data_IF_140055880392
#
_entry.id   IF_140055880392
#
_cell.length_a   1.000
_cell.length_b   1.000
_cell.length_c   1.000
_cell.angle_alpha   90.00
_cell.angle_beta   90.00
_cell.angle_gamma   90.00
#
_symmetry.space_group_name_H-M   'P 1'
#
loop_
_entity.id
_entity.type
_entity.pdbx_description
1 polymer ?
#
# COMPACT_ATOMS: atom_id res chain seq x y z
N UNK A 1 -8.20 23.39 23.98
CA UNK A 1 -7.94 22.65 22.80
C UNK A 1 -8.37 21.75 23.06
N UNK A 2 -9.30 20.59 22.67
CA UNK A 2 -9.29 19.25 22.70
C UNK A 2 -8.30 18.23 22.36
N UNK A 3 -7.28 17.89 23.12
CA UNK A 3 -6.70 16.79 23.09
C UNK A 3 -7.22 15.74 22.23
N UNK A 4 -6.45 15.45 21.19
CA UNK A 4 -6.84 13.97 20.48
C UNK A 4 -6.49 12.54 21.29
N UNK A 5 -7.21 11.46 21.40
CA UNK A 5 -7.01 10.73 22.19
C UNK A 5 -7.35 9.36 21.17
N UNK A 6 -6.20 8.21 21.49
CA UNK A 6 -5.79 7.45 21.36
C UNK A 6 -6.50 6.05 21.18
N UNK A 7 -6.92 5.26 20.70
CA UNK A 7 -6.81 5.13 19.39
C UNK A 7 -8.03 5.97 18.69
N UNK A 8 -7.14 6.42 17.67
CA UNK A 8 -7.82 7.20 16.59
C UNK A 8 -9.56 6.72 16.01
N UNK A 9 -8.89 5.67 15.72
CA UNK A 9 -9.73 4.89 15.04
C UNK A 9 -9.70 3.22 15.47
N UNK A 10 -10.99 3.03 16.50
CA UNK A 10 -10.79 1.76 17.31
C UNK A 10 -11.04 0.29 16.75
N UNK A 11 -10.74 -0.55 16.80
CA UNK A 11 -11.11 -2.09 16.65
C UNK A 11 -10.31 -2.21 15.56
N UNK A 12 -10.21 -3.36 14.18
CA UNK A 12 -10.07 -3.72 13.22
C UNK A 12 -9.95 -2.32 12.13
N UNK A 13 -8.72 -1.41 12.41
CA UNK A 13 -8.30 -0.31 11.15
C UNK A 13 -6.61 -0.68 11.66
N UNK A 14 -6.11 -1.70 10.69
CA UNK A 14 -4.69 -1.79 10.56
C UNK A 14 -4.40 -1.08 9.41
N UNK A 15 -2.58 -0.92 8.67
CA UNK A 15 -1.98 0.10 8.08
C UNK A 15 -2.58 1.59 7.82
N UNK A 16 -2.66 2.53 8.94
CA UNK A 16 -3.24 3.89 7.98
C UNK A 16 -2.17 4.64 7.38
N UNK A 17 -2.71 4.82 6.12
CA UNK A 17 -2.15 5.68 4.94
C UNK A 17 -3.33 6.89 4.96
N UNK A 18 -2.64 8.02 5.45
CA UNK A 18 -2.80 9.48 5.87
C UNK A 18 -2.58 10.12 4.81
N UNK A 19 -3.74 10.59 3.97
CA UNK A 19 -3.09 12.38 3.11
C UNK A 19 -4.04 13.44 3.84
N UNK A 20 -4.08 14.42 3.20
CA UNK A 20 -4.39 15.68 3.43
C UNK A 20 -4.94 16.02 1.59
N UNK A 21 -5.87 16.86 1.34
CA UNK A 21 -6.81 17.63 0.41
C UNK A 21 -7.53 18.81 1.09
N UNK A 22 -6.71 19.65 0.68
CA UNK A 22 -7.29 21.33 0.99
C UNK A 22 -7.67 21.12 2.71
N UNK A 23 -8.58 20.94 3.16
CA UNK A 23 -8.76 21.21 4.63
C UNK A 23 -9.09 20.13 5.44
N UNK A 24 -9.19 18.87 4.46
CA UNK A 24 -9.65 17.67 4.83
C UNK A 24 -8.75 16.57 4.72
N UNK A 25 -8.56 15.69 6.17
CA UNK A 25 -7.97 14.39 5.95
C UNK A 25 -8.69 13.13 5.95
N UNK A 26 -7.73 12.47 5.44
CA UNK A 26 -8.39 11.04 5.11
C UNK A 26 -7.20 10.03 5.04
N UNK A 27 -7.85 8.86 5.92
CA UNK A 27 -6.94 7.48 6.44
C UNK A 27 -7.86 6.52 5.43
N UNK A 28 -7.11 5.65 5.11
CA UNK A 28 -7.63 4.37 4.23
C UNK A 28 -7.19 3.63 4.78
N UNK A 29 -7.18 2.02 5.61
CA UNK A 29 -6.95 1.10 6.47
C UNK A 29 -7.37 -0.32 5.43
N UNK A 30 -5.93 -0.68 5.77
CA UNK A 30 -6.42 -2.88 5.22
C UNK A 30 -7.45 -3.35 5.67
N UNK A 31 -8.22 -4.01 4.73
CA UNK A 31 -9.27 -4.91 5.23
C UNK A 31 -9.29 -6.65 5.19
N UNK A 32 -8.17 -6.86 4.61
CA UNK A 32 -7.72 -8.24 4.07
C UNK A 32 -9.13 -8.99 3.68
N UNK A 33 -9.51 -10.09 3.68
CA UNK A 33 -10.72 -10.85 2.98
C UNK A 33 -12.20 -9.88 3.65
N UNK A 34 -12.11 -9.13 4.01
CA UNK A 34 -13.59 -8.15 4.32
C UNK A 34 -13.65 -7.45 2.95
N UNK A 35 -15.06 -7.41 2.70
CA UNK A 35 -15.72 -6.94 1.56
C UNK A 35 -16.85 -5.95 2.07
N UNK A 36 -16.96 -4.36 1.14
CA UNK A 36 -16.19 -3.98 0.51
C UNK A 36 -14.63 -3.58 0.98
N UNK A 37 -13.63 -3.95 0.50
CA UNK A 37 -12.21 -3.44 0.11
C UNK A 37 -11.91 -1.69 0.74
N UNK A 38 -10.68 -2.17 1.50
CA UNK A 38 -10.19 -0.96 1.68
C UNK A 38 -11.02 0.07 3.06
N UNK A 39 -11.08 0.69 4.06
CA UNK A 39 -11.99 1.49 5.30
C UNK A 39 -11.39 2.81 4.54
N UNK A 40 -12.35 3.63 4.26
CA UNK A 40 -11.93 5.25 4.31
C UNK A 40 -12.28 5.48 5.59
N UNK A 41 -11.97 6.72 6.12
CA UNK A 41 -12.03 7.53 7.36
C UNK A 41 -12.20 9.15 6.27
N UNK A 42 -12.73 10.04 7.17
CA UNK A 42 -12.43 11.12 6.71
C UNK A 42 -12.36 12.59 7.89
N UNK A 43 -11.70 13.39 8.13
CA UNK A 43 -11.77 13.81 9.46
C UNK A 43 -11.42 15.66 8.99
N UNK A 44 -11.84 16.82 9.64
CA UNK A 44 -11.31 18.03 9.34
C UNK A 44 -10.39 18.49 10.75
N UNK A 45 -10.47 17.65 11.78
CA UNK A 45 -9.83 18.28 13.35
C UNK A 45 -8.75 16.74 13.48
N UNK A 46 -8.48 15.69 12.62
CA UNK A 46 -7.71 14.96 13.03
C UNK A 46 -7.97 14.15 14.27
N UNK A 47 -9.48 14.13 15.03
CA UNK A 47 -9.77 14.02 16.38
C UNK A 47 -10.54 12.90 15.78
N UNK A 48 -11.77 13.61 15.51
CA UNK A 48 -13.04 13.05 15.18
C UNK A 48 -12.98 12.40 13.38
N UNK A 49 -13.47 11.41 13.41
CA UNK A 49 -13.48 10.54 11.75
C UNK A 49 -14.85 9.88 11.76
N UNK A 50 -15.40 10.23 10.67
CA UNK A 50 -16.33 9.44 9.72
C UNK A 50 -15.94 8.76 8.73
N UNK A 51 -16.94 7.49 8.54
CA UNK A 51 -16.81 6.14 7.65
C UNK A 51 -17.20 6.58 6.45
N UNK A 52 -16.18 6.69 5.31
CA UNK A 52 -16.96 6.98 4.12
C UNK A 52 -16.81 5.42 3.92
N UNK A 53 -17.77 5.41 2.04
CA UNK A 53 -17.51 4.45 1.30
C UNK A 53 -16.91 3.63 0.90
N UNK A 54 -16.75 2.36 1.21
CA UNK A 54 -15.69 1.64 0.33
C UNK A 54 -15.06 1.75 -0.74
N UNK A 55 -14.18 1.55 -1.24
CA UNK A 55 -13.81 1.89 -2.59
C UNK A 55 -13.70 1.31 -3.64
N UNK A 56 -13.58 -0.40 -3.04
CA UNK A 56 -13.44 -1.60 -3.89
C UNK A 56 -14.69 -1.90 -3.56
N UNK A 57 -15.81 -1.78 -3.60
CA UNK A 57 -17.55 -2.09 -3.66
C UNK A 57 -17.49 -2.90 -4.58
N UNK A 58 -17.00 -3.24 -5.60
CA UNK A 58 -17.48 -4.40 -6.92
C UNK A 58 -16.64 -5.75 -7.25
N UNK A 59 -17.34 -6.51 -7.55
CA UNK A 59 -16.13 -7.65 -8.21
C UNK A 59 -15.29 -6.73 -9.15
N UNK A 60 -15.55 -6.36 -9.97
CA UNK A 60 -14.13 -5.75 -11.36
C UNK A 60 -13.38 -5.20 -10.01
N UNK A 61 -13.59 -4.65 -9.06
CA UNK A 61 -12.13 -3.90 -8.35
C UNK A 61 -12.06 -4.65 -7.21
N UNK A 62 -12.52 -5.60 -7.08
CA UNK A 62 -12.03 -6.88 -6.09
C UNK A 62 -12.54 -8.16 -6.17
N UNK A 63 -11.86 -9.04 -6.48
CA UNK A 63 -13.00 -10.33 -6.46
C UNK A 63 -11.48 -11.09 -5.70
N UNK A 64 -11.84 -11.52 -4.29
CA UNK A 64 -11.44 -11.72 -3.06
C UNK A 64 -11.98 -13.67 -2.75
N UNK A 65 -12.86 -13.82 -3.49
CA UNK A 65 -13.38 -15.36 -3.71
C UNK A 65 -12.50 -16.30 -3.43
N UNK A 66 -12.38 -17.01 -2.30
CA UNK A 66 -11.10 -18.02 -2.19
C UNK A 66 -10.12 -17.85 -1.76
N UNK A 67 -10.01 -16.25 -1.54
CA UNK A 67 -8.83 -15.92 -0.67
C UNK A 67 -8.15 -16.54 0.84
N UNK A 68 -7.36 -16.79 1.36
CA UNK A 68 -6.94 -17.45 2.82
C UNK A 68 -7.73 -16.22 3.69
N UNK A 69 -7.88 -16.75 4.99
CA UNK A 69 -8.19 -15.70 5.90
C UNK A 69 -6.45 -15.00 5.70
N UNK A 70 -7.40 -13.71 6.48
CA UNK A 70 -5.76 -12.40 6.51
C UNK A 70 -5.30 -12.74 4.98
N UNK A 71 -5.72 -12.87 3.80
CA UNK A 71 -5.00 -12.54 2.88
C UNK A 71 -6.00 -11.26 2.00
N UNK A 72 -6.19 -11.33 0.99
CA UNK A 72 -6.80 -10.04 0.24
C UNK A 72 -6.04 -8.51 0.60
N UNK A 73 -6.87 -7.23 1.14
CA UNK A 73 -6.46 -6.42 1.43
C UNK A 73 -5.37 -6.28 2.23
N UNK A 74 -4.19 -6.53 2.18
CA UNK A 74 -2.83 -5.80 3.00
C UNK A 74 -2.72 -4.10 2.95
N UNK A 75 -1.91 -3.69 3.52
CA UNK A 75 -1.82 -2.37 3.52
C UNK A 75 -2.08 -1.53 2.43
N UNK A 76 -3.04 -0.71 2.14
CA UNK A 76 -3.41 0.21 0.80
C UNK A 76 -2.40 1.50 1.01
N UNK A 77 -2.26 2.49 0.05
CA UNK A 77 -1.59 3.41 -0.26
C UNK A 77 -2.33 4.49 -0.54
N UNK A 78 -2.93 5.80 -0.19
CA UNK A 78 -4.01 6.75 -0.83
C UNK A 78 -3.09 7.90 -0.98
N UNK A 79 -2.86 8.66 -2.13
CA UNK A 79 -2.34 9.78 -2.38
C UNK A 79 -3.23 10.40 -3.03
N UNK A 80 -2.84 12.13 -3.08
CA UNK A 80 -3.55 12.75 -3.80
C UNK A 80 -2.55 13.95 -4.74
N UNK A 81 -2.93 13.55 -6.03
CA UNK A 81 -1.71 14.54 -7.25
C UNK A 81 -2.64 14.54 -8.00
N UNK A 82 -2.21 15.82 -9.21
CA UNK A 82 -3.18 16.06 -10.20
C UNK A 82 -4.98 16.26 -10.25
N UNK A 83 -5.05 16.67 -9.15
CA UNK A 83 -6.90 16.85 -9.63
C UNK A 83 -7.40 15.48 -8.50
N UNK A 84 -6.62 14.36 -8.23
CA UNK A 84 -7.28 13.31 -8.39
C UNK A 84 -6.48 11.90 -7.07
N UNK A 85 -7.32 11.39 -6.58
CA UNK A 85 -7.22 10.21 -5.48
C UNK A 85 -6.17 9.31 -6.28
N UNK A 86 -5.17 8.89 -5.99
CA UNK A 86 -5.09 7.78 -6.03
C UNK A 86 -4.69 6.79 -5.01
N UNK A 87 -5.12 5.35 -5.14
CA UNK A 87 -5.31 4.16 -3.77
C UNK A 87 -4.74 3.10 -4.83
N UNK A 88 -3.59 3.23 -4.48
CA UNK A 88 -2.71 1.61 -4.28
C UNK A 88 -3.08 0.15 -3.31
N UNK A 89 -3.78 -0.56 -3.73
CA UNK A 89 -3.81 -1.52 -2.93
C UNK A 89 -3.27 -3.14 -3.23
N UNK A 90 -3.56 -4.39 -2.71
CA UNK A 90 -2.72 -5.52 -3.28
C UNK A 90 -3.56 -6.35 -2.33
N UNK A 91 -4.08 -7.45 -3.45
CA UNK A 91 -4.24 -8.68 -3.26
C UNK A 91 -3.40 -10.08 -3.08
N UNK A 92 -3.21 -10.10 -1.49
CA UNK A 92 -2.67 -11.77 -1.36
C UNK A 92 -3.18 -12.27 -1.72
N UNK A 93 -2.79 -13.44 -2.34
CA UNK A 93 -3.11 -14.85 -2.15
C UNK A 93 -2.71 -15.95 -1.63
N UNK A 94 -1.36 -16.13 -1.27
CA UNK A 94 -0.65 -16.60 -0.64
C UNK A 94 -0.18 -16.23 0.91
N UNK A 95 -0.69 -16.85 1.64
CA UNK A 95 -0.29 -15.47 3.57
C UNK A 95 0.77 -16.55 4.43
N UNK A 96 0.69 -18.14 3.68
CA UNK A 96 1.67 -19.19 4.36
C UNK A 96 3.04 -19.81 3.85
N UNK A 97 4.42 -20.20 4.05
CA UNK A 97 5.24 -20.90 3.55
C UNK A 97 6.08 -19.98 2.99
N UNK A 98 6.79 -20.00 2.02
CA UNK A 98 8.03 -19.51 1.28
C UNK A 98 7.41 -19.00 0.38
N UNK A 99 6.74 -18.45 -0.08
CA UNK A 99 6.15 -17.68 -0.80
C UNK A 99 4.80 -16.54 -0.30
N UNK A 100 4.88 -15.65 -1.05
CA UNK A 100 3.92 -14.53 -0.65
C UNK A 100 3.44 -13.56 -1.98
N UNK A 101 2.96 -14.80 -2.86
CA UNK A 101 1.94 -14.49 -4.02
C UNK A 101 0.66 -13.32 -3.56
N UNK A 102 1.00 -12.29 -4.50
CA UNK A 102 0.31 -11.02 -4.64
C UNK A 102 -0.11 -10.33 -5.88
N UNK A 103 -0.78 -9.43 -5.81
CA UNK A 103 -0.57 -8.06 -6.94
C UNK A 103 -1.23 -7.03 -6.35
N UNK A 104 -0.51 -5.92 -6.86
CA UNK A 104 -0.72 -4.79 -6.45
C UNK A 104 -1.24 -3.92 -7.71
N UNK A 105 -2.15 -3.05 -7.27
CA UNK A 105 -3.12 -2.56 -8.04
C UNK A 105 -3.50 -1.09 -7.87
N UNK A 106 -3.57 -0.42 -9.18
CA UNK A 106 -3.85 1.01 -8.78
C UNK A 106 -4.87 1.46 -9.29
N UNK A 107 -5.97 2.01 -8.42
CA UNK A 107 -7.49 2.64 -8.82
C UNK A 107 -7.22 4.33 -8.38
N UNK A 108 -8.41 5.20 -9.37
CA UNK A 108 -8.48 6.06 -9.03
C UNK A 108 -9.80 6.94 -8.81
N UNK A 109 -9.75 7.92 -8.39
CA UNK A 109 -11.02 8.81 -8.39
C UNK A 109 -10.85 10.09 -8.48
N UNK A 110 -11.59 11.23 -9.08
CA UNK A 110 -11.71 12.64 -8.59
C UNK A 110 -12.49 13.05 -7.47
N UNK A 111 -13.58 12.17 -6.70
CA UNK A 111 -13.52 12.47 -5.34
C UNK A 111 -13.80 11.04 -4.78
N UNK A 112 -13.43 11.35 -3.21
CA UNK A 112 -12.76 10.15 -2.69
C UNK A 112 -14.26 8.97 -2.63
N UNK A 113 -15.33 9.36 -2.64
CA UNK A 113 -16.24 8.83 -2.56
C UNK A 113 -16.86 7.98 -3.99
N UNK A 114 -15.79 8.38 -4.92
CA UNK A 114 -15.82 7.82 -6.39
C UNK A 114 -16.68 8.30 -7.60
N UNK A 115 -16.89 7.81 -8.38
CA UNK A 115 -16.34 6.48 -9.36
C UNK A 115 -15.13 6.16 -8.90
N UNK A 116 -14.84 5.04 -9.04
CA UNK A 116 -13.05 4.45 -9.08
C UNK A 116 -12.67 4.21 -9.76
N UNK A 117 -12.26 4.44 -10.78
CA UNK A 117 -11.38 3.77 -11.97
C UNK A 117 -10.82 2.40 -11.88
N UNK A 118 -11.39 1.43 -13.23
CA UNK A 118 -11.04 0.26 -13.17
C UNK A 118 -9.79 -0.47 -12.63
N UNK A 119 -9.39 -1.18 -12.18
CA UNK A 119 -7.99 -1.39 -11.48
C UNK A 119 -7.11 -1.48 -12.59
N UNK A 120 -5.47 -1.03 -12.47
CA UNK A 120 -4.40 -0.85 -12.96
C UNK A 120 -3.74 -2.37 -12.58
N UNK A 121 -3.35 -3.08 -13.25
CA UNK A 121 -2.65 -3.94 -12.69
C UNK A 121 -1.22 -3.58 -12.56
N UNK A 122 -0.23 -3.05 -11.28
CA UNK A 122 0.99 -2.49 -11.10
C UNK A 122 1.86 -3.99 -11.37
N UNK A 123 2.48 -4.69 -10.34
CA UNK A 123 3.40 -5.96 -10.35
C UNK A 123 3.10 -6.77 -9.14
N UNK A 124 3.98 -7.69 -8.97
CA UNK A 124 3.89 -8.67 -7.43
C UNK A 124 5.02 -8.93 -6.90
N UNK A 125 6.06 -7.80 -6.82
CA UNK A 125 7.75 -8.25 -6.12
C UNK A 125 7.38 -8.28 -4.72
N UNK A 126 6.52 -7.70 -4.33
CA UNK A 126 6.40 -7.69 -2.98
C UNK A 126 5.11 -6.41 -2.49
N UNK A 127 4.38 -6.67 -1.60
CA UNK A 127 3.29 -5.96 -0.78
C UNK A 127 3.70 -4.42 -0.15
N UNK A 128 2.96 -3.65 0.47
CA UNK A 128 3.07 -2.55 1.13
C UNK A 128 3.48 -1.38 -0.15
N UNK A 129 3.11 -1.68 -1.44
CA UNK A 129 3.03 -0.76 -2.53
C UNK A 129 2.53 0.65 -2.45
N UNK A 130 2.98 1.33 -2.28
CA UNK A 130 2.83 2.81 -2.10
C UNK A 130 3.34 3.43 -3.39
N UNK A 131 2.92 4.80 -3.82
CA UNK A 131 2.72 5.81 -4.91
C UNK A 131 3.41 6.75 -4.29
N UNK A 132 4.37 7.29 -4.84
CA UNK A 132 5.21 8.23 -4.43
C UNK A 132 5.29 9.87 -5.69
N UNK A 133 4.62 10.95 -5.77
CA UNK A 133 4.88 11.82 -6.86
C UNK A 133 5.19 12.70 -6.41
N UNK A 134 6.62 12.64 -7.22
CA UNK A 134 8.10 13.80 -7.14
C UNK A 134 7.61 14.77 -7.97
N UNK A 135 8.51 16.23 -7.34
CA UNK A 135 7.80 17.87 -7.75
C UNK A 135 8.46 17.49 -9.61
N UNK A 136 8.76 17.18 -10.03
CA UNK A 136 9.17 16.94 -11.26
C UNK A 136 8.09 15.94 -12.01
N UNK A 137 7.10 15.77 -11.73
CA UNK A 137 5.93 15.35 -12.28
C UNK A 137 6.45 13.61 -12.47
N UNK A 138 7.35 13.07 -12.09
CA UNK A 138 7.84 11.05 -12.37
C UNK A 138 6.99 11.23 -10.85
N UNK A 139 6.53 9.66 -11.18
CA UNK A 139 5.84 9.19 -10.64
C UNK A 139 6.52 7.61 -9.94
N UNK A 140 6.83 6.95 -8.63
CA UNK A 140 7.22 5.85 -8.55
C UNK A 140 6.64 5.06 -7.28
N UNK A 141 6.81 3.66 -7.46
CA UNK A 141 5.85 2.79 -6.67
C UNK A 141 6.85 2.41 -5.65
N UNK A 142 6.87 2.23 -4.73
CA UNK A 142 8.03 1.98 -3.68
C UNK A 142 6.96 0.42 -2.95
N UNK A 143 7.76 -0.18 -2.67
CA UNK A 143 6.95 -1.64 -1.98
C UNK A 143 8.07 -2.52 -1.64
N UNK A 144 7.91 -3.13 -0.66
CA UNK A 144 8.89 -4.41 -0.40
C UNK A 144 9.70 -5.53 -1.27
N UNK A 145 10.60 -6.13 -1.33
CA UNK A 145 10.43 -6.84 -1.90
C UNK A 145 10.79 -8.54 -1.36
N UNK A 146 9.94 -9.38 -2.08
CA UNK A 146 9.95 -10.37 -1.81
C UNK A 146 10.77 -11.85 -2.11
N UNK A 147 11.56 -11.73 -1.16
CA UNK A 147 12.82 -13.19 -1.43
C UNK A 147 12.20 -14.74 -0.88
N UNK A 148 12.11 -15.45 -1.34
CA UNK A 148 11.52 -16.77 -1.52
C UNK A 148 12.20 -18.08 -1.10
N UNK A 149 14.00 -17.35 -1.46
CA UNK A 149 15.06 -18.22 -1.36
C UNK A 149 14.93 -18.89 0.05
N UNK A 150 15.00 -20.18 -0.15
CA UNK A 150 15.51 -20.67 1.37
C UNK A 150 16.83 -20.13 1.73
N UNK A 151 17.41 -20.28 3.19
CA UNK A 151 18.51 -19.01 4.05
C UNK A 151 18.75 -17.60 3.63
N UNK A 152 17.57 -17.17 3.26
CA UNK A 152 17.43 -15.70 2.97
C UNK A 152 16.01 -15.43 4.06
N UNK A 153 16.24 -14.05 4.41
CA UNK A 153 15.64 -13.39 5.08
C UNK A 153 14.54 -12.73 3.80
N UNK A 154 12.45 -12.88 4.12
CA UNK A 154 12.16 -13.31 2.97
C UNK A 154 11.69 -11.21 2.62
N UNK A 155 11.98 -10.56 3.25
CA UNK A 155 12.29 -8.88 3.49
C UNK A 155 13.41 -8.43 2.66
N UNK A 156 13.86 -8.90 1.46
CA UNK A 156 15.03 -8.33 1.00
C UNK A 156 15.25 -6.67 1.12
N UNK A 157 14.04 -6.32 1.12
CA UNK A 157 14.62 -4.75 0.73
C UNK A 157 13.80 -3.98 0.36
N UNK A 158 13.54 -2.74 0.00
CA UNK A 158 12.61 -1.66 -0.82
C UNK A 158 13.19 -1.63 -1.85
N UNK A 159 12.26 -1.96 -3.44
CA UNK A 159 12.10 -1.74 -4.66
C UNK A 159 11.68 -0.08 -4.74
N UNK A 160 12.38 0.14 -5.96
CA UNK A 160 11.86 1.33 -6.43
C UNK A 160 11.41 1.19 -7.96
N UNK A 161 10.18 1.62 -8.20
CA UNK A 161 10.31 1.44 -9.71
C UNK A 161 9.75 2.69 -10.28
N UNK A 162 9.31 3.07 -11.28
CA UNK A 162 9.17 4.28 -11.68
C UNK A 162 7.65 4.08 -12.55
N UNK A 163 6.67 4.58 -12.27
CA UNK A 163 5.26 4.46 -13.00
C UNK A 163 5.40 5.24 -14.40
N UNK A 164 5.22 4.95 -15.30
CA UNK A 164 4.61 5.40 -16.30
C UNK A 164 3.72 6.33 -16.76
N UNK A 165 3.63 7.46 -16.35
CA UNK A 165 1.98 8.21 -16.07
C UNK A 165 1.36 8.57 -17.67
N UNK A 166 1.76 8.09 -18.85
CA UNK A 166 1.19 8.07 -20.09
C UNK A 166 0.51 6.46 -19.98
N UNK A 167 0.84 5.26 -20.17
CA UNK A 167 0.59 4.20 -20.20
C UNK A 167 -0.04 3.66 -18.49
N UNK A 168 0.45 4.17 -17.54
CA UNK A 168 0.04 3.78 -16.21
C UNK A 168 0.68 2.23 -16.30
N UNK A 169 1.84 1.92 -16.65
CA UNK A 169 2.27 0.57 -16.53
C UNK A 169 3.52 0.95 -15.54
N UNK A 170 4.11 -0.23 -15.12
CA UNK A 170 5.55 -0.16 -14.50
C UNK A 170 6.68 -1.10 -15.42
N UNK A 171 7.18 0.24 -15.67
CA UNK A 171 8.45 0.00 -16.76
C UNK A 171 9.38 -0.98 -16.21
N UNK A 172 9.50 -2.31 -16.24
CA UNK A 172 10.48 -2.97 -15.96
C UNK A 172 11.91 -2.74 -16.62
N UNK A 173 12.00 -1.74 -17.06
CA UNK A 173 13.66 -1.81 -18.23
C UNK A 173 14.01 -0.37 -17.01
N UNK A 174 13.14 0.47 -16.26
CA UNK A 174 13.39 1.64 -16.09
C UNK A 174 13.74 1.55 -14.53
N UNK A 175 15.19 1.39 -14.62
CA UNK A 175 16.24 1.45 -13.49
C UNK A 175 15.46 1.00 -11.95
N UNK A 176 14.61 -0.08 -11.56
CA UNK A 176 14.59 -0.65 -10.49
C UNK A 176 15.78 -0.33 -9.40
N UNK A 177 15.48 0.26 -9.00
CA UNK A 177 17.01 0.75 -7.84
C UNK A 177 16.32 -0.10 -6.26
N UNK A 178 17.07 -1.11 -6.28
CA UNK A 178 16.70 -2.17 -4.95
C UNK A 178 17.72 -1.15 -4.11
N UNK A 179 17.06 -1.01 -2.32
CA UNK A 179 17.80 -0.69 -1.98
C UNK A 179 17.75 -1.50 -0.58
N UNK A 180 18.85 -2.31 -1.12
CA UNK A 180 19.51 -3.61 0.32
C UNK A 180 19.19 -3.04 1.71
N UNK A 181 19.02 -4.36 2.82
CA UNK A 181 19.15 -3.91 3.90
C UNK A 181 20.67 -3.26 4.26
N UNK A 182 20.46 -2.42 5.17
CA UNK A 182 21.97 -2.38 5.83
C UNK A 182 21.73 -3.01 7.01
N UNK A 183 23.26 -4.26 6.10
CA UNK A 183 23.93 -5.36 7.52
C UNK A 183 24.27 -4.36 8.42
N UNK A 184 23.95 -4.32 9.82
CA UNK A 184 24.49 -4.05 11.06
C UNK A 184 25.84 -4.86 11.12
N UNK A 185 26.89 -4.43 10.92
CA UNK A 185 28.11 -5.12 11.17
C UNK A 185 28.31 -5.36 11.90
N UNK A 186 28.61 -7.13 11.94
CA UNK A 186 28.90 -8.11 12.89
C UNK A 186 29.87 -7.67 13.89
N UNK A 187 29.86 -7.25 15.01
CA UNK A 187 31.20 -6.84 16.13
C UNK A 187 32.45 -8.16 15.32
N UNK A 188 33.63 -7.34 15.17
CA UNK A 188 34.52 -8.06 15.11
C UNK A 188 34.70 -9.00 16.78
N UNK A 189 34.59 -10.24 16.58
CA UNK A 189 34.61 -10.77 18.37
C UNK A 189 36.47 -10.96 18.15
N UNK A 190 36.77 -10.70 19.29
CA UNK A 190 38.36 -10.95 20.09
C UNK A 190 39.40 -11.90 19.10
N UNK A 191 39.97 -12.15 18.71
CA UNK A 191 41.65 -13.16 18.54
C UNK A 191 41.69 -13.36 20.25
N UNK A 192 41.78 -14.66 20.50
CA UNK A 192 42.56 -14.77 21.96
C UNK A 192 44.40 -14.74 21.24
N UNK A 193 44.61 -14.70 22.65
CA UNK A 193 46.16 -14.61 22.50
C UNK A 193 46.47 -15.79 23.48
#
# INVERSE_FOLDING_TARGET
MSLIQNPILRGFNADPSIIRVEDTYYIANSTFEWFPGVRLHESKDLKNWNLLPSPLSTTTLLDMKGNPSSGGIWAPALSWADGQFWLVYTDVKVTEGAFKDMTNYLTTAKDIRGPWSDPIKLNGVGFDASLFHDDDGRKYIVQQTWDHREYHHPFDGITLTELDTKTLEVNAGNRAHHLPRHRRGAGRGAAPL
#
